data_IF_924780105011
#
_entry.id   IF_924780105011
#
_cell.length_a   1.000
_cell.length_b   1.000
_cell.length_c   1.000
_cell.angle_alpha   90.00
_cell.angle_beta   90.00
_cell.angle_gamma   90.00
#
_symmetry.space_group_name_H-M   'P 1'
#
loop_
_entity.id
_entity.type
_entity.pdbx_description
1 polymer ?
#
# COMPACT_ATOMS: atom_id res chain seq x y z
N UNK A 1 23.92 15.03 6.93
CA UNK A 1 23.55 14.60 8.06
C UNK A 1 21.93 13.94 8.21
N UNK A 2 21.46 14.63 7.90
CA UNK A 2 19.91 14.52 8.07
C UNK A 2 18.98 12.91 6.86
N UNK A 3 19.93 13.03 5.90
CA UNK A 3 19.39 12.27 4.67
C UNK A 3 19.76 10.90 5.62
N UNK A 4 20.84 10.17 5.63
CA UNK A 4 21.03 9.52 6.41
C UNK A 4 20.31 8.47 7.80
N UNK A 5 19.71 9.40 8.77
CA UNK A 5 18.92 9.23 9.70
C UNK A 5 17.78 9.12 9.15
N UNK A 6 17.09 9.63 8.14
CA UNK A 6 15.75 9.23 7.49
C UNK A 6 16.02 8.19 6.90
N UNK A 7 16.65 7.73 5.72
CA UNK A 7 17.06 6.42 5.14
C UNK A 7 17.20 5.52 6.22
N UNK A 8 17.39 5.40 7.72
CA UNK A 8 17.79 4.20 8.81
C UNK A 8 16.40 3.87 8.94
N UNK A 9 15.53 4.95 8.77
CA UNK A 9 13.67 4.70 9.14
C UNK A 9 13.14 3.41 8.01
N UNK A 10 14.01 3.18 6.84
CA UNK A 10 13.62 2.25 5.93
C UNK A 10 14.50 0.91 5.50
N UNK A 11 15.77 0.77 6.64
CA UNK A 11 16.51 -0.50 7.07
C UNK A 11 16.02 -1.50 7.31
N UNK A 12 15.25 -1.53 7.76
CA UNK A 12 14.19 -2.99 8.04
C UNK A 12 14.09 -3.34 6.61
N UNK A 13 13.38 -2.51 5.54
CA UNK A 13 13.17 -3.35 4.36
C UNK A 13 14.38 -3.69 3.41
N UNK A 14 15.60 -3.63 3.82
CA UNK A 14 16.14 -4.08 3.10
C UNK A 14 16.59 -5.52 3.00
N UNK A 15 16.67 -6.12 1.82
CA UNK A 15 16.97 -7.63 1.82
C UNK A 15 18.70 -7.92 2.02
N UNK A 16 18.92 -9.05 2.71
CA UNK A 16 20.31 -9.67 2.72
C UNK A 16 21.00 -10.15 1.54
N UNK A 17 21.09 -9.82 0.44
CA UNK A 17 20.92 -9.99 -1.23
C UNK A 17 22.08 -8.88 -1.40
N UNK A 18 22.62 -9.28 -2.57
CA UNK A 18 23.64 -8.40 -3.60
C UNK A 18 22.57 -7.38 -3.98
N UNK A 19 22.82 -5.94 -4.05
CA UNK A 19 21.72 -5.22 -4.96
C UNK A 19 21.52 -5.68 -6.38
N UNK A 20 20.68 -5.82 -6.94
CA UNK A 20 20.23 -5.80 -8.56
C UNK A 20 18.70 -5.18 -8.80
N UNK A 21 18.48 -5.21 -9.95
CA UNK A 21 17.01 -4.60 -10.68
C UNK A 21 15.90 -5.63 -9.24
N UNK A 22 15.89 -6.62 -9.38
CA UNK A 22 15.12 -7.60 -8.54
C UNK A 22 15.07 -7.10 -7.14
N UNK A 23 16.44 -7.45 -6.72
CA UNK A 23 16.24 -6.88 -5.44
C UNK A 23 15.98 -5.41 -4.35
N UNK A 24 16.17 -4.68 -5.82
CA UNK A 24 15.68 -3.19 -5.34
C UNK A 24 14.73 -3.03 -5.53
N UNK A 25 13.50 -3.90 -6.62
CA UNK A 25 12.31 -3.70 -7.10
C UNK A 25 11.72 -4.39 -5.18
N UNK A 26 11.78 -5.36 -4.91
CA UNK A 26 11.43 -6.03 -3.55
C UNK A 26 11.69 -4.81 -2.37
N UNK A 27 12.51 -4.79 -2.66
CA UNK A 27 13.21 -3.78 -0.82
C UNK A 27 12.09 -2.41 -1.13
N UNK A 28 11.71 -1.79 -2.16
CA UNK A 28 10.81 -0.93 -2.58
C UNK A 28 9.33 -1.39 -2.09
N UNK A 29 8.82 -2.44 -2.40
CA UNK A 29 7.96 -3.30 -2.56
C UNK A 29 7.38 -3.12 -0.80
N UNK A 30 8.45 -4.18 -0.20
CA UNK A 30 8.67 -4.54 1.27
C UNK A 30 8.69 -2.90 1.84
N UNK A 31 9.27 -1.65 1.62
CA UNK A 31 9.22 -0.83 2.42
C UNK A 31 7.70 0.34 2.29
N UNK A 32 6.84 -0.31 1.40
CA UNK A 32 5.43 -0.21 1.54
C UNK A 32 4.55 -0.16 1.99
N UNK A 33 4.94 -2.02 2.09
CA UNK A 33 4.19 -2.79 3.15
C UNK A 33 4.75 -2.74 4.85
N UNK A 34 5.83 -1.92 5.17
CA UNK A 34 6.72 -1.75 6.21
C UNK A 34 5.67 -0.47 6.69
N UNK A 35 5.75 0.05 6.12
CA UNK A 35 4.80 1.75 6.17
C UNK A 35 3.32 1.63 6.18
N UNK A 36 2.56 0.40 5.75
CA UNK A 36 1.25 0.13 6.20
C UNK A 36 1.38 -0.40 7.71
N UNK A 37 2.12 -1.43 8.20
CA UNK A 37 2.12 -1.86 9.36
C UNK A 37 2.20 -0.85 10.09
N UNK A 38 3.43 -0.21 9.89
CA UNK A 38 3.73 1.05 11.09
C UNK A 38 2.17 2.36 10.80
N UNK A 39 1.59 2.22 10.01
CA UNK A 39 0.51 3.33 10.29
C UNK A 39 -0.48 2.39 10.89
N UNK A 40 -0.50 1.24 10.62
CA UNK A 40 -1.59 0.62 11.94
C UNK A 40 -1.16 0.23 13.22
N UNK A 41 0.19 0.69 13.47
CA UNK A 41 0.67 0.75 14.76
C UNK A 41 -0.10 1.82 15.37
N UNK A 42 -0.27 2.99 14.51
CA UNK A 42 -0.53 4.57 15.37
C UNK A 42 -2.08 3.94 15.67
N UNK A 43 -2.48 3.99 17.03
CA UNK A 43 -4.02 3.88 17.39
C UNK A 43 -5.43 4.47 16.80
N UNK A 44 -5.02 6.05 16.57
CA UNK A 44 -6.39 6.78 15.81
C UNK A 44 -6.49 6.35 14.49
N UNK A 45 -5.10 5.59 13.84
CA UNK A 45 -5.25 5.07 12.67
C UNK A 45 -6.10 3.57 12.45
N UNK A 46 -4.96 2.90 13.29
CA UNK A 46 -6.16 1.48 13.41
C UNK A 46 -7.46 1.58 14.40
N UNK A 47 -8.19 2.42 14.85
CA UNK A 47 -9.41 2.55 15.03
C UNK A 47 -10.31 2.89 14.23
N UNK A 48 -9.90 3.66 12.88
CA UNK A 48 -10.67 4.11 11.73
C UNK A 48 -10.58 3.09 11.06
N UNK A 49 -9.38 2.17 10.86
CA UNK A 49 -9.63 1.52 9.78
C UNK A 49 -10.68 -0.32 10.14
N UNK A 50 -9.96 -0.29 11.30
CA UNK A 50 -10.59 -1.71 12.02
C UNK A 50 -12.44 -0.88 11.90
N UNK A 51 -12.77 0.44 12.42
CA UNK A 51 -15.03 0.47 11.72
C UNK A 51 -14.92 1.12 10.67
N UNK A 52 -14.07 0.96 9.68
CA UNK A 52 -14.58 1.17 7.89
C UNK A 52 -14.59 2.76 8.18
N UNK A 53 -13.74 3.31 8.21
CA UNK A 53 -13.92 5.04 8.30
C UNK A 53 -12.93 5.37 7.49
N UNK A 54 -12.12 4.41 7.39
CA UNK A 54 -10.43 4.94 6.38
C UNK A 54 -10.48 3.58 5.88
N UNK A 55 -9.42 3.55 4.76
CA UNK A 55 -8.69 2.54 4.32
C UNK A 55 -7.30 2.77 4.46
N UNK A 56 -6.19 1.79 4.18
CA UNK A 56 -4.71 2.02 4.05
C UNK A 56 -4.77 1.26 2.57
N UNK A 57 -3.65 2.00 1.67
CA UNK A 57 -3.69 1.53 0.37
C UNK A 57 -1.69 1.83 0.26
N UNK A 58 -1.92 0.52 -0.50
CA UNK A 58 -0.49 0.74 -0.67
C UNK A 58 0.23 0.18 -2.00
N UNK A 59 0.70 1.44 -2.58
CA UNK A 59 1.03 1.20 -4.35
C UNK A 59 2.66 1.01 -4.61
N UNK A 60 2.94 0.92 -5.15
CA UNK A 60 4.40 0.66 -6.02
C UNK A 60 4.28 0.93 -7.63
N UNK A 61 4.59 2.13 -7.91
CA UNK A 61 4.94 2.56 -9.25
C UNK A 61 6.28 2.38 -9.79
N UNK A 62 5.85 1.75 -10.86
CA UNK A 62 7.18 1.57 -12.12
C UNK A 62 7.53 2.43 -12.99
N UNK A 63 7.98 3.24 -12.28
CA UNK A 63 8.54 4.36 -13.58
C UNK A 63 8.67 4.26 -15.22
N UNK A 64 9.80 3.26 -15.15
CA UNK A 64 9.65 2.53 -16.80
C UNK A 64 8.85 2.42 -17.44
N UNK A 65 7.98 1.57 -17.06
CA UNK A 65 6.94 0.66 -17.43
C UNK A 65 5.45 1.50 -17.58
N UNK A 66 5.52 2.75 -16.59
CA UNK A 66 4.16 3.47 -16.08
C UNK A 66 3.56 2.52 -15.59
N UNK A 67 3.26 1.46 -14.59
CA UNK A 67 2.62 0.78 -14.42
C UNK A 67 2.50 0.82 -12.72
N UNK A 68 1.36 0.74 -12.00
CA UNK A 68 0.96 0.65 -11.11
C UNK A 68 0.73 -0.82 -10.32
N UNK A 69 1.31 -0.93 -9.40
CA UNK A 69 0.86 -2.46 -8.77
C UNK A 69 0.54 -1.86 -7.04
N UNK A 70 -0.56 -2.52 -6.68
CA UNK A 70 -1.27 -2.36 -5.45
C UNK A 70 -0.90 -3.62 -4.74
N UNK A 71 -0.26 -3.26 -3.45
CA UNK A 71 -0.74 -4.14 -2.46
C UNK A 71 -2.22 -4.81 -2.12
N UNK A 72 -2.05 -6.51 -2.31
CA UNK A 72 -3.65 -6.52 -2.06
C UNK A 72 -3.58 -7.81 -0.72
N UNK A 73 -3.79 -7.35 0.19
CA UNK A 73 -3.80 -8.03 1.28
C UNK A 73 -4.31 -9.75 1.86
N UNK A 74 -5.20 -9.73 0.89
CA UNK A 74 -5.97 -11.01 0.44
C UNK A 74 -4.54 -12.32 0.12
N UNK A 75 -3.59 -11.73 -1.10
CA UNK A 75 -2.67 -12.69 -1.70
C UNK A 75 -1.55 -12.55 -0.89
N UNK A 76 -1.00 -11.33 -0.05
CA UNK A 76 0.11 -11.31 0.58
C UNK A 76 1.12 -10.62 -0.16
N UNK A 77 0.44 -9.70 -1.80
CA UNK A 77 1.29 -9.62 -2.73
C UNK A 77 0.66 -8.19 -3.39
N UNK A 78 1.88 -8.35 -4.41
CA UNK A 78 1.54 -6.56 -4.81
C UNK A 78 1.08 -7.44 -6.64
N UNK A 79 -0.19 -6.61 -7.10
CA UNK A 79 -0.75 -7.10 -8.24
C UNK A 79 -1.15 -5.71 -9.21
N UNK A 80 -0.79 -5.89 -10.83
CA UNK A 80 -1.13 -4.47 -11.14
C UNK A 80 -2.88 -4.22 -10.99
N UNK A 81 -2.47 -2.72 -10.93
CA UNK A 81 -3.67 -2.60 -10.29
C UNK A 81 -4.85 -2.17 -12.01
N UNK A 82 -4.86 -2.78 -12.81
CA UNK A 82 -5.75 -2.78 -13.43
C UNK A 82 -6.16 -4.26 -13.04
N UNK A 83 -5.82 -4.94 -12.59
CA UNK A 83 -6.48 -6.66 -12.23
C UNK A 83 -6.68 -6.48 -10.60
N UNK A 84 -6.56 -5.61 -10.27
CA UNK A 84 -6.84 -6.06 -8.67
C UNK A 84 -8.21 -4.95 -8.19
N UNK A 85 -9.32 -5.93 -7.30
CA UNK A 85 -10.26 -6.28 -7.50
C UNK A 85 -10.37 -4.75 -6.14
N UNK A 86 -9.36 -4.55 -5.73
CA UNK A 86 -9.55 -3.37 -4.29
C UNK A 86 -7.88 -2.71 -4.40
N UNK A 87 -7.39 -1.72 -4.15
CA UNK A 87 -6.15 -0.70 -3.67
C UNK A 87 -5.67 -1.01 -2.23
N UNK A 88 -6.21 -1.75 -1.55
CA UNK A 88 -6.20 -1.32 0.14
C UNK A 88 -6.30 -2.38 1.10
N UNK A 89 -7.07 -2.43 2.04
CA UNK A 89 -7.34 -3.17 3.35
C UNK A 89 -8.50 -3.90 3.30
N UNK A 90 -9.67 -3.54 2.38
CA UNK A 90 -10.79 -4.41 2.57
C UNK A 90 -11.41 -3.84 1.22
N UNK A 91 -13.07 -4.56 1.34
CA UNK A 91 -14.07 -3.96 0.21
C UNK A 91 -14.05 -2.97 0.57
N UNK A 92 -14.55 -1.87 -0.82
CA UNK A 92 -14.30 -0.20 -0.14
C UNK A 92 -15.92 -0.42 0.10
N UNK A 93 -16.42 0.24 0.96
CA UNK A 93 -17.97 1.16 1.56
C UNK A 93 -17.99 1.61 -0.36
N UNK A 94 -19.28 1.38 -0.61
CA UNK A 94 -19.79 1.88 -2.05
C UNK A 94 -19.43 3.46 -1.94
N UNK A 95 -18.80 4.27 -2.57
CA UNK A 95 -18.85 5.56 -2.73
C UNK A 95 -20.24 6.25 -2.35
N UNK A 96 -20.77 6.83 -1.28
CA UNK A 96 -21.48 7.67 -1.25
C UNK A 96 -21.04 8.95 -1.39
N UNK A 97 -21.82 9.53 -2.68
CA UNK A 97 -21.82 10.92 -3.16
C UNK A 97 -22.34 12.27 -2.44
N UNK A 98 -22.09 13.42 -1.83
CA UNK A 98 -22.22 14.44 -0.92
C UNK A 98 -23.75 14.29 -0.73
N UNK A 99 -24.59 13.82 -1.60
CA UNK A 99 -25.73 14.13 -1.98
C UNK A 99 -26.79 12.42 -1.37
N UNK A 100 -25.89 11.95 -1.12
CA UNK A 100 -26.54 10.48 -0.51
C UNK A 100 -27.07 9.82 -1.89
N UNK A 101 -26.36 10.09 -2.87
CA UNK A 101 -26.43 8.90 -3.77
C UNK A 101 -25.37 7.78 -3.95
N UNK A 102 -25.74 6.27 -4.31
CA UNK A 102 -24.50 5.30 -3.54
C UNK A 102 -24.51 4.80 -5.08
N UNK A 103 -22.82 4.93 -5.45
CA UNK A 103 -22.66 4.83 -6.44
C UNK A 103 -21.57 3.03 -6.55
N UNK A 104 -22.75 2.16 -6.59
CA UNK A 104 -21.83 1.00 -6.99
C UNK A 104 -21.60 0.67 -8.27
N UNK A 105 -20.44 0.57 -8.44
CA UNK A 105 -19.56 0.43 -9.38
C UNK A 105 -20.41 -1.31 -9.95
N UNK A 106 -21.60 -0.79 -10.96
CA UNK A 106 -21.84 -1.89 -11.35
C UNK A 106 -21.04 -2.50 -12.34
N UNK A 107 -20.28 -3.61 -12.32
CA UNK A 107 -19.33 -4.54 -12.80
C UNK A 107 -20.29 -5.45 -14.10
#
# INVERSE_FOLDING_TARGET
>A
PNLNRWLDLGREALLPMQPGPEVLRRTEQRAVVLQLERLMEYPMVRSRVQSGQISLHGWHYVIEEGEVHVFDVKTGGFVPASRADNSGTGPYHPYVEHDGQVLLDEL
#
